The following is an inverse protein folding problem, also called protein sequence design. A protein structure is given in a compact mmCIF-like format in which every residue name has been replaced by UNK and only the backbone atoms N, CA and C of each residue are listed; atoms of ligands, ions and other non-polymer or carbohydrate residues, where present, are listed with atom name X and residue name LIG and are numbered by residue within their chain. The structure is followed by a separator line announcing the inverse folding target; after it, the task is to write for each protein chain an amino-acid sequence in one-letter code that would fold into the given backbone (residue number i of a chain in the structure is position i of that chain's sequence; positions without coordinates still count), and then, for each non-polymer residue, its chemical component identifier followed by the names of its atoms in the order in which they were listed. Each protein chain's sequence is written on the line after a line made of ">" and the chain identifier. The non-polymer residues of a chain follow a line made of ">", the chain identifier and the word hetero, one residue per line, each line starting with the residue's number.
data_IF_209771805153
#
_entry.id   IF_209771805153
#
_cell.length_a   1.000
_cell.length_b   1.000
_cell.length_c   1.000
_cell.angle_alpha   90.00
_cell.angle_beta   90.00
_cell.angle_gamma   90.00
#
_symmetry.space_group_name_H-M   'P 1'
#
loop_
_entity.id
_entity.type
_entity.pdbx_description
1 polymer ?
#
# COMPACT_ATOMS: atom_id res chain seq x y z
N UNK A 1 -15.41 8.84 -31.83
CA UNK A 1 -15.04 9.35 -30.74
C UNK A 1 -14.71 8.17 -30.02
N UNK A 2 -13.12 8.27 -29.46
CA UNK A 2 -12.57 6.85 -29.01
C UNK A 2 -12.70 6.83 -27.72
N UNK A 3 -13.25 6.06 -27.03
CA UNK A 3 -13.70 6.42 -25.23
C UNK A 3 -12.48 5.95 -24.79
N UNK A 4 -12.07 7.24 -24.15
CA UNK A 4 -10.62 7.36 -23.48
C UNK A 4 -10.69 5.77 -22.24
N UNK A 5 -10.16 5.01 -22.36
CA UNK A 5 -9.80 3.67 -21.67
C UNK A 5 -8.97 3.67 -20.26
N UNK A 6 -10.12 3.22 -19.40
CA UNK A 6 -9.47 3.68 -18.20
C UNK A 6 -8.40 2.64 -17.69
N UNK A 7 -7.72 4.30 -17.23
CA UNK A 7 -6.25 3.60 -17.10
C UNK A 7 -5.92 4.23 -15.61
N UNK A 8 -5.47 2.71 -14.80
CA UNK A 8 -5.80 3.15 -13.09
C UNK A 8 -4.66 3.91 -12.67
N UNK A 9 -4.49 4.44 -11.77
CA UNK A 9 -3.17 4.78 -10.98
C UNK A 9 -2.88 3.72 -10.11
N UNK A 10 -1.66 3.44 -9.87
CA UNK A 10 -1.70 2.43 -8.56
C UNK A 10 -0.20 3.00 -8.00
N UNK A 11 0.08 2.73 -6.73
CA UNK A 11 0.90 3.08 -5.89
C UNK A 11 1.48 1.35 -5.15
N UNK A 12 2.78 1.47 -5.85
CA UNK A 12 3.67 0.57 -4.96
C UNK A 12 4.71 0.60 -3.75
N UNK A 13 4.62 0.03 -2.60
CA UNK A 13 4.87 0.44 -1.78
C UNK A 13 6.43 -0.76 -1.56
N UNK A 14 7.38 -0.28 -1.97
CA UNK A 14 8.52 -1.77 -2.26
C UNK A 14 9.30 -2.10 -1.16
N UNK A 15 9.77 -2.76 -0.62
CA UNK A 15 11.15 -2.96 0.46
C UNK A 15 12.59 -2.85 -0.17
N UNK A 16 13.28 -1.85 0.37
CA UNK A 16 14.82 -1.52 0.09
C UNK A 16 15.76 -2.86 -0.49
N UNK A 17 15.45 -3.60 0.39
CA UNK A 17 16.73 -4.56 0.21
C UNK A 17 16.19 -5.99 -0.56
N UNK A 18 15.20 -5.78 -1.63
CA UNK A 18 15.04 -7.20 -2.14
C UNK A 18 13.86 -6.28 -3.47
N UNK A 19 12.89 -6.00 -3.10
CA UNK A 19 11.57 -5.66 -4.51
C UNK A 19 12.10 -4.34 -5.12
N UNK A 20 12.60 -3.82 -4.22
CA UNK A 20 13.07 -2.53 -4.92
C UNK A 20 14.35 -2.57 -6.39
N UNK A 21 15.21 -3.16 -5.76
CA UNK A 21 15.99 -3.59 -6.42
C UNK A 21 15.70 -4.72 -7.50
N UNK A 22 15.02 -5.37 -7.47
CA UNK A 22 14.55 -6.17 -8.20
C UNK A 22 13.37 -4.98 -9.33
N UNK A 23 13.07 -4.11 -8.87
CA UNK A 23 12.87 -2.81 -9.78
C UNK A 23 13.74 -2.32 -10.61
N UNK A 24 14.54 -1.96 -10.06
CA UNK A 24 15.91 -1.50 -10.18
C UNK A 24 16.39 -2.41 -11.43
N UNK A 25 16.75 -3.39 -11.47
CA UNK A 25 16.70 -4.99 -12.52
C UNK A 25 16.26 -4.85 -13.66
N UNK A 26 14.78 -4.70 -13.40
CA UNK A 26 13.96 -4.62 -14.35
C UNK A 26 13.86 -3.68 -15.44
N UNK A 27 14.23 -2.22 -14.27
CA UNK A 27 14.56 -0.79 -15.30
C UNK A 27 15.94 -1.02 -15.87
N UNK A 28 16.78 -1.40 -15.40
CA UNK A 28 18.35 -1.62 -16.19
C UNK A 28 18.68 -2.24 -16.98
N UNK A 29 17.95 -3.56 -17.25
CA UNK A 29 17.80 -4.57 -17.96
C UNK A 29 16.54 -4.34 -19.00
N UNK A 30 15.61 -3.25 -19.17
CA UNK A 30 14.87 -3.04 -19.76
C UNK A 30 13.58 -3.98 -20.26
N UNK A 31 13.71 -4.54 -19.24
CA UNK A 31 12.49 -5.08 -19.32
C UNK A 31 10.85 -3.99 -19.34
N UNK A 32 10.19 -4.40 -20.08
CA UNK A 32 8.80 -3.50 -20.72
C UNK A 32 7.94 -3.80 -19.30
N UNK A 33 7.10 -3.25 -18.69
CA UNK A 33 6.02 -3.50 -17.85
C UNK A 33 5.04 -2.22 -17.79
N UNK A 34 4.32 -2.62 -17.19
CA UNK A 34 3.11 -1.54 -17.00
C UNK A 34 3.40 -0.69 -16.42
N UNK A 35 3.31 0.93 -16.96
CA UNK A 35 4.03 2.33 -16.21
C UNK A 35 2.88 2.96 -15.32
N UNK A 36 2.25 1.87 -14.69
CA UNK A 36 1.10 2.89 -13.86
C UNK A 36 1.31 2.71 -12.86
N UNK A 37 2.22 1.99 -11.89
CA UNK A 37 2.84 1.51 -10.89
C UNK A 37 3.85 3.11 -10.26
N UNK A 38 3.58 3.78 -9.25
CA UNK A 38 4.17 4.14 -8.49
C UNK A 38 4.87 4.06 -7.81
N UNK A 39 6.32 3.93 -7.65
CA UNK A 39 7.12 2.94 -6.20
C UNK A 39 7.33 3.89 -5.08
N UNK A 40 7.13 3.62 -4.58
CA UNK A 40 7.87 4.41 -2.72
C UNK A 40 8.49 3.23 -2.53
N UNK A 41 9.74 3.80 -2.24
CA UNK A 41 10.96 2.81 -1.41
C UNK A 41 10.65 2.69 0.06
N UNK A 42 10.29 1.95 0.54
CA UNK A 42 10.10 1.95 2.35
C UNK A 42 11.90 1.14 2.74
N UNK A 43 12.30 0.85 3.70
CA UNK A 43 13.19 -0.11 4.47
C UNK A 43 12.87 -1.04 4.60
N UNK A 44 11.53 -1.26 4.88
CA UNK A 44 11.04 -2.99 4.87
C UNK A 44 9.44 -2.77 4.53
N UNK A 45 9.34 -3.92 4.15
CA UNK A 45 7.70 -3.89 4.14
C UNK A 45 6.93 -4.36 5.66
N UNK A 46 7.33 -4.61 6.57
CA UNK A 46 7.05 -4.75 7.72
C UNK A 46 6.98 -3.33 8.52
N UNK A 47 7.28 -2.24 7.46
CA UNK A 47 7.57 -0.91 8.36
C UNK A 47 6.37 -0.40 7.95
N UNK A 48 5.54 -1.09 6.84
CA UNK A 48 3.91 -0.92 5.93
C UNK A 48 2.92 -0.60 7.12
N UNK A 49 2.53 0.08 7.53
CA UNK A 49 1.44 0.33 8.03
C UNK A 49 -0.09 0.29 7.19
N UNK A 50 -1.35 -0.45 7.76
CA UNK A 50 -2.15 -0.44 6.93
C UNK A 50 -3.27 0.97 6.63
N UNK A 51 -2.52 1.71 7.37
CA UNK A 51 -2.89 3.56 7.40
C UNK A 51 -2.30 3.89 5.75
N UNK A 52 -1.17 3.45 5.52
CA UNK A 52 -0.45 3.90 4.37
C UNK A 52 -1.33 3.40 2.74
N UNK A 53 -1.80 2.21 3.37
CA UNK A 53 -2.37 1.92 2.04
C UNK A 53 -4.14 2.57 1.82
N UNK A 54 -4.96 3.16 2.99
CA UNK A 54 -6.26 3.79 2.79
C UNK A 54 -5.55 5.07 2.70
N UNK A 55 -4.75 5.53 2.90
CA UNK A 55 -4.26 6.86 2.44
C UNK A 55 -3.67 7.27 0.80
N UNK A 56 -3.03 6.16 0.35
CA UNK A 56 -3.04 5.72 -0.97
C UNK A 56 -4.21 5.98 -1.73
N UNK A 57 -5.39 5.16 -1.28
CA UNK A 57 -6.60 5.02 -1.62
C UNK A 57 -7.52 6.36 -1.76
N UNK A 58 -7.49 6.58 -0.56
CA UNK A 58 -8.28 7.96 -0.52
C UNK A 58 -7.63 9.13 -0.83
N UNK A 59 -6.39 8.97 -1.18
CA UNK A 59 -5.67 10.18 -2.13
C UNK A 59 -5.85 9.92 -4.16
N UNK A 60 -6.78 9.04 -4.46
CA UNK A 60 -7.19 8.52 -5.49
C UNK A 60 -6.52 7.41 -6.00
N UNK A 61 -5.49 6.87 -5.71
CA UNK A 61 -4.89 5.20 -6.18
C UNK A 61 -6.33 4.83 -6.45
N UNK A 62 -6.05 3.72 -7.51
CA UNK A 62 -6.83 2.74 -7.78
C UNK A 62 -6.77 1.78 -7.91
N UNK A 63 -5.43 1.01 -7.49
CA UNK A 63 -4.70 0.17 -6.70
C UNK A 63 -3.85 0.17 -5.62
N UNK A 64 -3.26 -0.88 -4.60
CA UNK A 64 -1.67 -0.76 -3.96
C UNK A 64 -1.12 -2.02 -4.15
N UNK A 65 -0.02 -1.52 -4.62
CA UNK A 65 0.87 -3.24 -4.54
C UNK A 65 2.20 -2.97 -3.16
N UNK A 66 1.51 -4.27 -2.73
CA UNK A 66 2.74 -4.47 -1.20
C UNK A 66 4.30 -5.24 -2.09
N UNK A 67 5.34 -5.07 -2.08
CA UNK A 67 6.10 -5.77 -2.57
C UNK A 67 6.92 -5.82 -1.09
N UNK A 68 7.78 -7.37 -1.09
CA UNK A 68 8.51 -7.64 0.03
C UNK A 68 9.54 -8.69 -0.72
N UNK A 69 10.41 -9.11 0.77
CA UNK A 69 11.39 -10.44 0.09
C UNK A 69 10.69 -11.29 0.61
N UNK A 70 10.63 -12.68 -0.10
CA UNK A 70 10.55 -14.20 0.13
C UNK A 70 10.12 -14.23 1.86
N UNK A 71 9.20 -15.07 2.27
CA UNK A 71 9.16 -15.78 3.44
C UNK A 71 10.67 -16.29 3.52
N UNK A 72 11.58 -16.12 4.72
CA UNK A 72 12.84 -16.67 4.95
C UNK A 72 13.85 -16.35 4.63
N UNK A 73 13.56 -15.22 3.66
CA UNK A 73 14.74 -14.28 3.24
C UNK A 73 14.83 -12.74 3.30
N UNK A 74 14.18 -12.22 4.82
CA UNK A 74 13.99 -11.43 5.20
C UNK A 74 15.19 -10.71 5.75
N UNK A 75 15.66 -9.22 5.22
CA UNK A 75 17.16 -8.95 5.61
C UNK A 75 16.85 -8.21 7.00
N UNK A 76 15.15 -8.59 7.44
CA UNK A 76 15.38 -8.41 8.93
C UNK A 76 14.66 -9.36 9.68
N UNK A 77 15.01 -10.87 9.15
CA UNK A 77 14.62 -12.22 9.95
C UNK A 77 12.84 -12.24 9.67
N UNK A 78 12.16 -11.56 10.14
CA UNK A 78 10.66 -11.75 10.23
C UNK A 78 9.61 -10.76 9.75
N UNK A 79 10.25 -9.50 9.22
CA UNK A 79 9.39 -8.35 8.89
C UNK A 79 8.83 -8.67 7.86
N UNK A 80 9.04 -9.56 7.11
CA UNK A 80 8.26 -9.64 6.02
C UNK A 80 6.32 -10.88 6.38
N UNK A 81 6.66 -11.43 7.46
CA UNK A 81 5.64 -12.24 7.96
C UNK A 81 4.64 -11.25 8.78
N UNK A 82 5.30 -10.35 9.45
CA UNK A 82 4.02 -8.99 10.16
C UNK A 82 3.82 -8.12 8.81
N UNK A 83 4.48 -7.95 7.62
CA UNK A 83 3.69 -7.38 6.64
C UNK A 83 2.13 -8.60 6.25
N UNK A 84 2.35 -9.71 6.10
CA UNK A 84 2.03 -10.61 5.58
C UNK A 84 0.37 -10.76 6.44
N UNK A 85 0.48 -10.38 8.27
CA UNK A 85 -0.42 -10.34 9.11
C UNK A 85 -1.02 -9.02 8.99
N UNK A 86 -0.84 -7.95 8.83
CA UNK A 86 -1.40 -6.78 8.26
C UNK A 86 -2.22 -6.55 7.05
N UNK A 87 -1.24 -7.63 5.96
CA UNK A 87 -1.97 -7.51 5.05
C UNK A 87 -3.20 -8.44 4.63
N UNK A 88 -3.68 -9.24 5.58
CA UNK A 88 -4.45 -10.11 5.61
C UNK A 88 -5.39 -9.31 6.59
N UNK A 89 -5.20 -8.95 7.24
CA UNK A 89 -6.27 -8.18 8.47
C UNK A 89 -6.93 -7.09 7.54
N UNK A 90 -5.70 -6.08 6.60
CA UNK A 90 -6.29 -5.10 6.23
C UNK A 90 -7.16 -5.08 4.26
N UNK A 91 -7.08 -6.76 4.01
CA UNK A 91 -7.91 -7.29 2.98
C UNK A 91 -9.31 -7.57 3.95
N UNK A 92 -9.47 -7.95 5.19
CA UNK A 92 -10.77 -8.11 5.75
C UNK A 92 -11.47 -6.70 5.98
N UNK A 93 -10.75 -5.42 6.02
CA UNK A 93 -10.97 -4.28 6.57
C UNK A 93 -11.19 -4.21 5.23
N UNK A 94 -11.36 -3.88 4.20
CA UNK A 94 -11.38 -3.32 2.96
C UNK A 94 -12.95 -3.88 2.40
N UNK A 95 -13.02 -5.18 2.84
CA UNK A 95 -14.19 -6.28 2.70
C UNK A 95 -15.36 -5.47 3.29
N UNK A 96 -14.91 -5.11 4.63
CA UNK A 96 -16.01 -4.55 5.84
C UNK A 96 -16.45 -3.27 4.91
N UNK A 97 -15.47 -2.56 4.34
CA UNK A 97 -15.87 -1.30 4.04
C UNK A 97 -16.37 -1.35 2.56
N UNK A 98 -17.03 -1.92 1.76
CA UNK A 98 -17.34 -2.44 0.59
C UNK A 98 -16.42 -2.40 -0.54
N UNK A 99 -14.86 -2.46 -0.36
CA UNK A 99 -14.04 -1.78 -1.34
C UNK A 99 -13.17 -3.47 -1.84
N UNK A 100 -13.01 -3.36 -2.89
CA UNK A 100 -12.81 -4.93 -3.32
C UNK A 100 -11.12 -5.15 -3.23
N UNK A 101 -11.38 -6.00 -2.11
CA UNK A 101 -10.07 -6.74 -1.43
C UNK A 101 -9.03 -7.19 -2.61
N UNK A 102 -9.15 -7.40 -3.72
CA UNK A 102 -8.28 -6.92 -4.89
C UNK A 102 -7.30 -5.82 -5.30
N UNK A 103 -8.17 -4.81 -5.27
CA UNK A 103 -7.56 -3.91 -5.23
C UNK A 103 -5.84 -3.38 -4.20
N UNK A 104 -5.65 -4.68 -3.47
CA UNK A 104 -4.49 -4.63 -2.80
C UNK A 104 -3.87 -5.39 -2.87
N UNK A 105 -2.76 -5.97 -3.49
CA UNK A 105 -1.89 -7.25 -3.40
C UNK A 105 -0.81 -7.27 -3.02
N UNK A 106 0.18 -8.13 -2.53
CA UNK A 106 0.95 -8.61 -2.06
C UNK A 106 1.72 -9.51 -2.50
N UNK A 107 2.98 -8.79 -3.01
CA UNK A 107 4.05 -9.61 -3.66
C UNK A 107 5.03 -9.79 -3.15
N UNK A 108 5.75 -11.05 -3.22
CA UNK A 108 6.70 -11.65 -2.72
C UNK A 108 8.31 -11.33 -4.36
N UNK A 109 9.35 -10.79 -3.87
CA UNK A 109 10.31 -10.59 -5.14
C UNK A 109 11.51 -10.66 -3.96
N UNK A 110 12.67 -11.37 -4.54
CA UNK A 110 13.89 -11.24 -4.49
C UNK A 110 14.70 -10.08 -4.86
N UNK A 111 15.66 -9.60 -4.87
CA UNK A 111 16.15 -8.58 -5.53
C UNK A 111 17.04 -9.11 -7.24
N UNK A 112 17.40 -10.60 -7.26
CA UNK A 112 17.71 -11.01 -8.52
C UNK A 112 15.79 -11.00 -9.63
N UNK A 113 15.26 -10.79 -9.16
CA UNK A 113 13.85 -11.78 -9.57
C UNK A 113 13.15 -10.28 -10.19
N UNK A 114 13.70 -9.48 -11.17
CA UNK A 114 13.41 -8.41 -12.43
C UNK A 114 12.00 -8.59 -12.79
N UNK A 115 12.77 -9.63 -13.82
CA UNK A 115 11.29 -10.44 -14.77
C UNK A 115 9.60 -10.74 -13.74
N UNK A 116 9.77 -10.91 -12.75
CA UNK A 116 8.98 -11.75 -11.77
C UNK A 116 8.13 -10.33 -11.68
N UNK A 117 9.18 -9.29 -10.83
CA UNK A 117 8.33 -7.64 -10.50
C UNK A 117 7.79 -7.41 -11.79
N UNK A 118 8.17 -7.33 -12.88
CA UNK A 118 7.60 -6.71 -14.16
C UNK A 118 6.36 -7.65 -14.38
N UNK A 119 6.82 -8.72 -14.71
CA UNK A 119 5.03 -9.63 -14.83
C UNK A 119 4.30 -9.55 -14.05
N UNK A 120 4.76 -9.38 -12.25
CA UNK A 120 3.35 -9.47 -11.06
C UNK A 120 2.96 -7.71 -11.53
N UNK A 121 3.60 -6.75 -11.65
CA UNK A 121 3.23 -5.57 -11.75
C UNK A 121 2.11 -5.40 -12.99
N UNK A 122 2.26 -5.94 -13.89
CA UNK A 122 1.39 -5.59 -15.42
C UNK A 122 -0.18 -6.68 -15.15
N UNK A 123 0.27 -8.17 -14.59
CA UNK A 123 -0.50 -8.55 -14.50
C UNK A 123 -1.64 -7.67 -13.24
N UNK A 124 -0.99 -6.85 -12.29
CA UNK A 124 -2.35 -6.05 -10.98
C UNK A 124 -2.33 -5.18 -12.08
N UNK A 125 -2.06 -4.43 -12.89
CA UNK A 125 -2.49 -3.54 -13.48
C UNK A 125 -3.59 -3.61 -14.36
N UNK A 126 -3.59 -4.86 -15.16
CA UNK A 126 -4.44 -5.61 -16.03
C UNK A 126 -6.02 -5.72 -14.81
N UNK A 127 -5.57 -6.72 -13.49
CA UNK A 127 -6.56 -6.64 -12.64
C UNK A 127 -7.45 -5.56 -12.01
N UNK A 128 -6.45 -3.94 -12.40
CA UNK A 128 -6.93 -3.19 -11.64
C UNK A 128 -7.79 -2.28 -12.74
N UNK A 129 -7.25 -2.74 -13.86
CA UNK A 129 -8.60 -2.49 -15.42
C UNK A 129 -9.37 -2.66 -15.28
N UNK A 130 -9.55 -3.71 -15.00
CA UNK A 130 -10.80 -4.94 -14.79
C UNK A 130 -11.88 -4.21 -13.84
N UNK A 131 -11.23 -4.20 -12.76
CA UNK A 131 -12.33 -3.40 -11.83
C UNK A 131 -12.64 -1.93 -12.24
N UNK A 132 -12.16 -1.12 -12.68
CA UNK A 132 -12.50 0.11 -12.94
C UNK A 132 -11.77 0.82 -12.09
N UNK A 133 -12.26 2.46 -12.21
CA UNK A 133 -11.82 3.15 -10.77
C UNK A 133 -12.96 2.91 -9.63
N UNK A 134 -11.80 3.29 -8.71
CA UNK A 134 -12.00 2.98 -7.36
C UNK A 134 -12.36 4.63 -7.30
N UNK A 135 -13.93 4.45 -6.53
CA UNK A 135 -14.47 6.29 -6.78
C UNK A 135 -14.94 5.95 -5.24
N UNK A 136 -13.77 6.45 -4.50
CA UNK A 136 -13.33 6.91 -2.65
C UNK A 136 -14.33 7.88 -2.26
N UNK A 137 -14.97 8.74 -3.20
CA UNK A 137 -16.16 9.62 -2.33
C UNK A 137 -17.49 8.70 -2.20
N UNK A 138 -17.90 8.07 -2.68
CA UNK A 138 -19.32 6.72 -2.64
C UNK A 138 -18.83 6.28 -1.38
N UNK A 139 -17.42 5.94 -1.07
CA UNK A 139 -17.49 5.52 0.46
C UNK A 139 -17.47 6.42 1.49
N UNK A 140 -16.79 7.68 1.29
CA UNK A 140 -17.40 8.94 2.44
C UNK A 140 -18.39 9.24 2.30
N UNK A 141 -19.39 9.00 1.59
CA UNK A 141 -20.78 9.78 1.81
C UNK A 141 -21.49 8.21 2.53
N UNK A 142 -21.00 7.27 2.66
CA UNK A 142 -21.56 5.87 3.49
C UNK A 142 -21.29 5.99 4.73
N UNK A 143 -19.81 6.32 4.93
CA UNK A 143 -19.55 6.47 6.46
C UNK A 143 -20.20 7.93 7.24
N UNK A 144 -21.04 7.45 8.29
CA UNK A 144 -21.77 8.54 9.18
C UNK A 144 -20.65 9.44 9.62
N UNK A 145 -19.73 10.53 8.99
CA UNK A 145 -19.18 11.53 9.31
C UNK A 145 -20.16 12.60 10.37
N UNK A 146 -20.41 12.43 11.55
CA UNK A 146 -20.57 13.36 12.38
C UNK A 146 -19.53 14.78 11.87
N UNK A 147 -20.25 15.61 10.91
CA UNK A 147 -19.61 16.67 11.13
C UNK A 147 -19.49 18.19 11.75
N UNK A 148 -19.49 17.32 12.90
CA UNK A 148 -20.00 18.60 14.11
C UNK A 148 -19.22 18.28 15.10
N UNK A 149 -18.38 17.81 15.43
CA UNK A 149 -16.89 18.00 17.05
C UNK A 149 -15.79 19.10 16.28
N UNK A 150 -15.96 20.30 16.68
CA UNK A 150 -15.17 21.31 16.84
C UNK A 150 -13.88 20.83 17.52
N UNK A 151 -12.46 20.55 16.82
CA UNK A 151 -10.97 19.97 17.14
C UNK A 151 -10.74 20.73 18.55
N UNK A 152 -11.37 21.36 19.10
CA UNK A 152 -11.20 21.92 20.34
C UNK A 152 -10.83 21.38 21.78
N UNK A 153 -10.73 20.29 21.51
CA UNK A 153 -10.20 19.62 22.68
C UNK A 153 -8.32 19.54 22.24
N UNK A 154 -7.85 20.07 22.17
CA UNK A 154 -6.35 20.30 22.03
C UNK A 154 -5.63 20.15 23.58
N UNK A 155 -6.33 20.54 24.74
CA UNK A 155 -5.57 20.98 26.04
C UNK A 155 -5.67 19.87 26.54
N UNK A 156 -6.00 18.48 26.53
CA UNK A 156 -5.51 17.57 26.88
C UNK A 156 -4.14 16.52 26.73
N UNK A 157 -3.30 17.45 26.07
CA UNK A 157 -1.96 17.04 25.32
C UNK A 157 -0.66 18.12 25.95
N UNK A 158 -0.92 18.81 27.01
CA UNK A 158 -0.51 19.85 27.19
C UNK A 158 0.02 19.63 28.81
N UNK A 159 -0.51 18.70 29.43
CA UNK A 159 -0.24 18.49 31.10
C UNK A 159 1.32 17.66 31.25
N UNK A 160 2.03 17.48 30.79
CA UNK A 160 2.96 16.68 31.40
C UNK A 160 3.87 18.20 31.91
N UNK A 161 3.13 17.94 33.52
CA UNK A 161 4.32 18.47 34.79
C UNK A 161 4.95 17.30 34.93
N UNK A 162 6.18 17.27 35.22
CA UNK A 162 7.39 16.23 35.93
C UNK A 162 6.77 16.22 37.53
N UNK A 163 6.35 14.79 37.53
CA UNK A 163 5.78 14.61 38.62
C UNK A 163 7.28 14.17 39.42
N UNK A 164 8.21 14.93 40.44
CA UNK A 164 8.92 14.54 41.40
C UNK A 164 9.08 13.20 41.93
N UNK A 165 10.03 12.66 41.91
CA UNK A 165 10.57 11.04 42.20
C UNK A 165 10.97 11.62 43.45
N UNK A 166 10.25 10.53 44.34
CA UNK A 166 10.71 11.16 45.77
C UNK A 166 12.21 10.41 45.87
N UNK A 167 13.33 10.84 46.52
CA UNK A 167 14.62 10.27 46.84
C UNK A 167 14.66 9.13 47.93
#
# INVERSE_FOLDING_TARGET
>A
MTEKQFEPTIIGFTCNWCSYRAADLAGTSRMKYAPNVRLIRMMCSGRLDPTFVLRALSGGADGVMITGCHPGECHYIEQNYKALRRFLLLRRVLKGMGIEPERVKLVWASAAEGARFASETTAFVEEIRKLGPLNWGKFREQLPVSSNQPTDDLSLITDHSPKEIPA
#
